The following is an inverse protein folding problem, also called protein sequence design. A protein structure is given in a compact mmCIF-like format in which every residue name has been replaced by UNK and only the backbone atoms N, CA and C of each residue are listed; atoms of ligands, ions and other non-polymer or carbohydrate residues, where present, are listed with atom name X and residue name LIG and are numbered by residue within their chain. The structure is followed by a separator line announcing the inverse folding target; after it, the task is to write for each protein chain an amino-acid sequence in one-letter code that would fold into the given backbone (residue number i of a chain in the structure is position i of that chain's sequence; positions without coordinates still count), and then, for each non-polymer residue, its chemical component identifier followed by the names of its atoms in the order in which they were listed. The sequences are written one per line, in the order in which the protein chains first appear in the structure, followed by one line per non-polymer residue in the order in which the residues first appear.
data_IF_695761886218
#
_entry.id   IF_695761886218
#
_cell.length_a   1.000
_cell.length_b   1.000
_cell.length_c   1.000
_cell.angle_alpha   90.00
_cell.angle_beta   90.00
_cell.angle_gamma   90.00
#
_symmetry.space_group_name_H-M   'P 1'
#
loop_
_entity.id
_entity.type
_entity.pdbx_description
1 polymer ?
#
# COMPACT_ATOMS: atom_id res chain seq x y z
N UNK A 1 65.94 29.43 13.54
CA UNK A 1 66.48 28.40 11.84
C UNK A 1 65.39 28.64 10.93
N UNK A 2 65.60 29.38 9.71
CA UNK A 2 66.22 28.57 8.41
C UNK A 2 64.35 27.47 8.14
N UNK A 3 63.44 27.93 7.54
CA UNK A 3 63.19 28.57 5.65
C UNK A 3 61.91 28.73 5.58
N UNK A 4 61.29 29.88 4.97
CA UNK A 4 61.42 30.74 3.85
C UNK A 4 61.46 30.53 2.81
N UNK A 5 60.71 30.63 1.68
CA UNK A 5 60.43 30.58 -0.20
C UNK A 5 59.91 28.94 -0.42
N UNK A 6 59.58 28.66 -1.68
CA UNK A 6 59.10 29.45 -2.62
C UNK A 6 58.57 28.09 -3.73
N UNK A 7 57.45 27.74 -4.72
CA UNK A 7 56.76 29.18 -4.90
C UNK A 7 55.78 28.90 -6.58
N UNK A 8 55.14 29.27 -7.36
CA UNK A 8 54.92 29.25 -8.27
C UNK A 8 54.03 28.12 -9.00
N UNK A 9 53.16 28.60 -9.87
CA UNK A 9 52.21 27.38 -10.68
C UNK A 9 52.23 27.85 -12.00
N UNK A 10 51.79 26.61 -13.07
CA UNK A 10 51.54 27.01 -14.37
C UNK A 10 50.06 26.87 -14.98
N UNK A 11 49.75 27.49 -15.67
CA UNK A 11 48.89 27.68 -16.71
C UNK A 11 48.83 27.20 -17.99
N UNK A 12 48.06 26.74 -18.87
CA UNK A 12 48.31 25.90 -20.05
C UNK A 12 46.94 26.59 -20.72
N UNK A 13 47.04 27.02 -22.35
CA UNK A 13 45.69 27.84 -22.76
C UNK A 13 46.14 26.95 -23.96
N UNK A 14 44.81 26.72 -24.82
CA UNK A 14 44.61 26.41 -26.37
C UNK A 14 45.59 27.69 -27.23
N UNK A 15 45.03 27.56 -28.22
CA UNK A 15 44.43 26.60 -29.37
C UNK A 15 44.81 25.74 -30.95
N UNK A 16 44.29 26.03 -31.98
CA UNK A 16 43.65 25.56 -32.60
C UNK A 16 43.80 24.67 -34.06
N UNK A 17 42.63 24.57 -34.87
CA UNK A 17 42.74 24.71 -36.25
C UNK A 17 42.98 23.28 -37.13
N UNK A 18 42.24 22.27 -37.62
CA UNK A 18 41.51 22.72 -39.33
C UNK A 18 40.48 22.67 -39.49
N UNK A 19 39.61 23.05 -40.32
CA UNK A 19 38.21 22.54 -41.07
C UNK A 19 38.72 21.49 -42.42
N UNK A 20 38.11 20.88 -42.97
CA UNK A 20 37.80 21.08 -44.44
C UNK A 20 36.15 21.07 -44.62
N UNK A 21 36.01 20.56 -46.16
CA UNK A 21 34.74 21.23 -46.30
C UNK A 21 34.15 20.84 -47.71
N UNK A 22 32.86 20.38 -48.26
CA UNK A 22 32.22 20.10 -49.42
C UNK A 22 33.22 18.78 -50.30
N UNK A 23 32.22 18.22 -51.26
CA UNK A 23 31.17 18.16 -51.87
C UNK A 23 30.18 16.93 -51.87
N UNK A 24 29.23 16.83 -52.02
CA UNK A 24 28.61 15.53 -52.49
C UNK A 24 27.23 15.72 -53.66
N UNK A 25 27.49 15.38 -54.13
CA UNK A 25 26.98 15.62 -56.01
C UNK A 25 25.91 14.16 -56.51
N UNK A 26 24.63 14.25 -56.27
CA UNK A 26 23.69 13.65 -57.00
C UNK A 26 23.26 11.73 -56.61
N UNK A 27 22.09 11.81 -57.26
CA UNK A 27 21.74 10.08 -56.77
C UNK A 27 21.49 9.88 -57.95
N UNK A 28 20.75 8.87 -58.14
CA UNK A 28 19.84 7.72 -57.29
C UNK A 28 20.16 6.14 -57.82
N UNK A 29 19.66 5.28 -57.31
CA UNK A 29 19.25 3.47 -57.31
C UNK A 29 18.70 3.03 -56.09
N UNK A 30 17.66 1.82 -56.00
CA UNK A 30 16.66 1.78 -56.07
C UNK A 30 16.41 0.37 -55.50
N UNK A 31 15.61 -0.28 -54.61
CA UNK A 31 14.95 -1.08 -54.22
C UNK A 31 15.45 -2.94 -53.29
N UNK A 32 15.23 -3.59 -52.76
CA UNK A 32 13.70 -3.80 -52.27
C UNK A 32 13.78 -3.67 -50.53
N UNK A 33 12.76 -4.18 -50.22
CA UNK A 33 12.74 -3.81 -48.74
C UNK A 33 12.61 -5.41 -47.59
N UNK A 34 13.07 -5.50 -46.22
CA UNK A 34 12.78 -6.39 -45.70
C UNK A 34 12.98 -5.57 -44.05
N UNK A 35 11.41 -5.77 -43.81
CA UNK A 35 11.19 -4.88 -42.47
C UNK A 35 9.83 -5.71 -42.00
N UNK A 36 9.67 -7.58 -42.01
CA UNK A 36 9.06 -8.01 -41.29
C UNK A 36 9.34 -8.27 -40.31
N UNK A 37 9.57 -7.67 -39.01
CA UNK A 37 9.68 -7.31 -37.78
C UNK A 37 8.15 -7.73 -36.50
N UNK A 38 7.63 -8.33 -35.99
CA UNK A 38 6.53 -8.05 -34.90
C UNK A 38 6.87 -6.89 -34.43
N UNK A 39 5.87 -5.97 -34.29
CA UNK A 39 6.08 -4.55 -33.55
C UNK A 39 5.64 -5.19 -32.16
N UNK A 40 6.34 -4.82 -31.40
CA UNK A 40 6.56 -5.45 -29.75
C UNK A 40 5.38 -4.98 -29.67
N UNK A 41 4.63 -5.07 -29.10
CA UNK A 41 3.24 -4.98 -28.46
C UNK A 41 3.34 -4.27 -27.01
N UNK A 42 3.72 -2.80 -26.74
CA UNK A 42 4.27 -2.97 -25.36
C UNK A 42 2.57 -2.70 -24.88
N UNK A 43 2.25 -3.08 -23.54
CA UNK A 43 1.22 -2.76 -23.04
C UNK A 43 0.41 -1.82 -22.78
N UNK A 44 -0.02 -0.54 -23.54
CA UNK A 44 -0.43 0.76 -23.71
C UNK A 44 -1.65 1.29 -22.35
N UNK A 45 -1.36 0.21 -21.70
CA UNK A 45 -2.03 0.56 -20.14
C UNK A 45 -1.15 -0.03 -19.09
N UNK A 46 -0.71 0.82 -17.62
CA UNK A 46 -0.09 0.39 -17.11
C UNK A 46 -1.32 -0.28 -16.59
N UNK A 47 -1.09 -1.73 -15.98
CA UNK A 47 -1.79 -2.55 -15.22
C UNK A 47 -2.49 -1.29 -13.84
N UNK A 48 -3.94 -2.02 -13.55
CA UNK A 48 -4.95 -1.85 -12.43
C UNK A 48 -4.15 -2.22 -10.93
N UNK A 49 -4.24 -1.74 -9.77
CA UNK A 49 -3.83 -2.39 -8.73
C UNK A 49 -4.35 -3.38 -8.79
N UNK A 50 -5.72 -3.96 -9.21
CA UNK A 50 -6.62 -5.01 -9.29
C UNK A 50 -5.45 -6.74 -9.70
N UNK A 51 -5.12 -5.79 -10.98
CA UNK A 51 -4.17 -6.81 -11.96
C UNK A 51 -2.84 -6.92 -11.88
N UNK A 52 -2.08 -5.94 -10.89
CA UNK A 52 -1.13 -6.30 -10.47
C UNK A 52 -1.30 -6.94 -8.86
N UNK A 53 -2.16 -6.97 -8.39
CA UNK A 53 -2.19 -7.88 -6.83
C UNK A 53 -2.73 -9.46 -7.27
N UNK A 54 -3.18 -9.48 -8.70
CA UNK A 54 -3.71 -11.00 -9.15
C UNK A 54 -1.82 -11.48 -9.49
N UNK A 55 -1.46 -10.71 -10.41
CA UNK A 55 -0.33 -11.10 -10.74
C UNK A 55 0.88 -11.66 -9.85
N UNK A 56 0.88 -10.73 -8.85
CA UNK A 56 1.59 -10.86 -7.57
C UNK A 56 1.14 -12.21 -6.37
N UNK A 57 0.19 -13.01 -6.78
CA UNK A 57 -0.59 -13.86 -6.14
C UNK A 57 -1.61 -13.69 -5.11
N UNK A 58 -1.73 -12.43 -5.27
CA UNK A 58 -2.54 -12.27 -4.02
C UNK A 58 -4.79 -12.08 -4.49
N UNK A 59 -5.10 -12.35 -3.30
CA UNK A 59 -6.62 -12.37 -3.65
C UNK A 59 -7.23 -10.94 -3.08
N UNK A 60 -7.77 -10.18 -4.39
CA UNK A 60 -8.27 -8.50 -3.83
C UNK A 60 -9.17 -8.68 -3.23
N UNK A 61 -9.60 -9.98 -2.90
CA UNK A 61 -10.91 -9.49 -2.32
C UNK A 61 -10.97 -9.24 -0.36
N UNK A 62 -11.63 -8.80 0.30
CA UNK A 62 -12.54 -9.07 1.61
C UNK A 62 -13.17 -10.40 1.66
N UNK A 63 -12.32 -10.99 2.65
CA UNK A 63 -12.84 -12.92 3.04
C UNK A 63 -12.76 -13.23 4.37
N UNK A 64 -12.62 -14.42 4.81
CA UNK A 64 -12.77 -14.97 5.93
C UNK A 64 -11.61 -16.44 5.22
N UNK A 65 -10.50 -16.83 6.39
CA UNK A 65 -9.87 -17.50 5.41
C UNK A 65 -9.55 -18.49 6.62
N UNK A 66 -9.83 -19.49 7.14
CA UNK A 66 -10.16 -20.11 8.66
C UNK A 66 -10.67 -19.33 9.83
N UNK A 67 -9.92 -19.28 10.56
CA UNK A 67 -10.10 -18.18 11.98
C UNK A 67 -9.49 -16.71 11.48
N UNK A 68 -8.76 -16.28 10.28
CA UNK A 68 -8.59 -14.86 9.47
C UNK A 68 -9.37 -14.53 8.97
N UNK A 69 -9.96 -12.94 9.12
CA UNK A 69 -10.23 -12.04 8.21
C UNK A 69 -8.99 -11.21 7.27
N UNK A 70 -9.11 -11.33 6.10
CA UNK A 70 -8.23 -10.53 5.22
C UNK A 70 -9.23 -9.14 5.16
N UNK A 71 -9.01 -7.69 5.11
CA UNK A 71 -9.76 -6.75 4.99
C UNK A 71 -8.75 -6.14 3.73
N UNK A 72 -10.10 -5.78 2.46
CA UNK A 72 -9.26 -4.81 1.71
C UNK A 72 -8.90 -3.09 2.15
N UNK A 73 -8.06 -2.35 1.74
CA UNK A 73 -8.66 -1.11 1.17
C UNK A 73 -9.17 -0.63 0.37
N UNK A 74 -10.41 0.09 1.40
CA UNK A 74 -11.67 0.75 0.41
C UNK A 74 -12.87 -0.13 0.90
N UNK A 75 -12.25 -1.14 1.95
CA UNK A 75 -13.38 -2.10 2.20
C UNK A 75 -13.77 -2.08 3.61
N UNK A 76 -15.17 -2.54 4.05
CA UNK A 76 -15.39 -2.70 5.22
C UNK A 76 -16.03 -4.25 5.72
N UNK A 77 -14.87 -5.26 6.36
CA UNK A 77 -15.81 -6.61 6.96
C UNK A 77 -16.22 -6.41 8.10
N UNK A 78 -17.62 -7.13 7.86
CA UNK A 78 -18.59 -7.24 9.50
C UNK A 78 -18.42 -8.86 9.24
N UNK A 79 -17.91 -9.15 10.62
CA UNK A 79 -18.20 -10.38 11.59
C UNK A 79 -19.31 -10.68 12.40
N UNK A 80 -19.63 -11.91 12.09
CA UNK A 80 -20.56 -12.24 13.30
C UNK A 80 -19.84 -13.33 14.50
N UNK A 81 -20.09 -13.06 15.65
CA UNK A 81 -19.21 -14.00 16.87
C UNK A 81 -20.02 -14.62 17.46
N UNK A 82 -20.52 -15.68 16.77
CA UNK A 82 -21.10 -16.78 17.42
C UNK A 82 -20.82 -17.61 18.04
N UNK A 83 -20.40 -18.14 19.59
CA UNK A 83 -19.84 -19.40 20.02
C UNK A 83 -18.74 -19.71 19.67
N UNK A 84 -17.74 -18.91 19.67
CA UNK A 84 -16.37 -18.52 19.37
C UNK A 84 -15.75 -19.22 17.58
N UNK A 85 -17.05 -18.94 16.55
CA UNK A 85 -16.84 -19.07 15.55
C UNK A 85 -17.35 -17.45 15.01
N UNK A 86 -16.12 -17.30 14.23
CA UNK A 86 -15.96 -16.24 13.13
C UNK A 86 -17.05 -16.55 11.72
N UNK A 87 -17.78 -15.49 11.52
CA UNK A 87 -18.58 -15.75 10.13
C UNK A 87 -18.66 -14.40 9.62
N UNK A 88 -17.83 -14.27 7.87
CA UNK A 88 -18.47 -12.58 7.12
C UNK A 88 -20.02 -12.91 6.95
N UNK A 89 -20.42 -11.80 7.63
CA UNK A 89 -21.93 -11.27 7.38
C UNK A 89 -21.65 -10.70 6.42
N UNK A 90 -20.80 -9.57 6.02
CA UNK A 90 -21.22 -8.32 5.77
C UNK A 90 -19.51 -7.81 4.82
N UNK A 91 -19.48 -7.53 3.31
CA UNK A 91 -18.41 -6.60 2.48
C UNK A 91 -18.51 -5.47 2.32
N UNK A 92 -18.94 -4.07 2.98
CA UNK A 92 -19.19 -2.96 2.22
C UNK A 92 -18.17 -2.29 1.81
N UNK A 93 -17.96 -1.42 0.62
CA UNK A 93 -17.47 -0.70 -0.04
C UNK A 93 -17.17 0.65 0.76
N UNK A 94 -15.84 1.45 0.85
CA UNK A 94 -16.64 2.73 1.90
C UNK A 94 -15.48 3.59 2.21
N UNK A 95 -15.31 4.89 3.03
CA UNK A 95 -14.11 5.07 3.52
C UNK A 95 -14.13 5.52 5.24
N UNK A 96 -13.31 4.92 5.80
CA UNK A 96 -12.88 6.23 7.45
C UNK A 96 -12.70 7.26 7.22
N UNK A 97 -13.81 7.94 8.14
CA UNK A 97 -13.18 9.10 8.81
C UNK A 97 -11.92 9.70 9.20
N UNK A 98 -10.97 9.35 9.24
CA UNK A 98 -9.94 9.28 9.38
C UNK A 98 -8.64 9.42 7.98
N UNK A 99 -9.11 8.84 7.20
CA UNK A 99 -8.79 8.84 5.74
C UNK A 99 -9.13 9.95 4.85
N UNK A 100 -10.21 10.79 4.93
CA UNK A 100 -10.98 11.65 4.75
C UNK A 100 -10.57 13.23 4.76
N UNK A 101 -10.89 13.92 4.38
CA UNK A 101 -10.70 15.58 4.56
C UNK A 101 -11.32 15.65 6.26
N UNK A 102 -10.72 16.02 7.51
CA UNK A 102 -11.16 16.32 8.80
C UNK A 102 -12.62 16.83 8.73
N UNK A 103 -13.62 16.69 9.34
CA UNK A 103 -14.79 16.84 9.70
C UNK A 103 -15.45 16.06 9.06
N UNK A 104 -15.35 15.12 7.79
CA UNK A 104 -15.81 14.00 6.58
C UNK A 104 -16.13 13.06 7.81
N UNK A 105 -17.53 12.48 8.07
CA UNK A 105 -17.63 11.36 8.91
C UNK A 105 -17.51 10.19 7.60
N UNK A 106 -17.93 9.02 8.43
CA UNK A 106 -17.44 7.55 7.73
C UNK A 106 -18.61 7.70 7.15
N UNK A 107 -18.35 6.94 5.85
CA UNK A 107 -19.31 6.35 4.48
C UNK A 107 -20.52 4.97 5.41
N UNK A 108 -19.76 4.58 6.49
CA UNK A 108 -20.03 3.15 6.86
C UNK A 108 -21.25 3.59 7.99
N UNK A 109 -21.97 2.66 7.97
CA UNK A 109 -22.74 2.17 8.83
C UNK A 109 -22.79 1.80 10.12
N UNK A 110 -23.46 2.13 11.36
CA UNK A 110 -23.02 1.39 13.22
C UNK A 110 -23.16 0.11 13.13
N UNK A 111 -22.25 -0.48 13.54
CA UNK A 111 -22.27 -2.11 13.97
C UNK A 111 -23.62 -2.34 14.73
N UNK A 112 -23.86 -3.34 14.34
CA UNK A 112 -24.82 -4.64 15.27
C UNK A 112 -24.28 -5.03 16.57
N UNK A 113 -24.77 -4.94 17.81
CA UNK A 113 -24.51 -6.08 18.88
C UNK A 113 -24.35 -7.14 18.58
N UNK A 114 -23.59 -7.82 18.97
CA UNK A 114 -22.97 -8.97 18.79
C UNK A 114 -21.81 -9.40 17.39
N UNK A 115 -21.98 -8.27 16.71
CA UNK A 115 -20.57 -8.30 15.57
C UNK A 115 -20.13 -7.05 16.19
N UNK A 116 -18.55 -7.81 15.08
CA UNK A 116 -17.38 -6.73 14.82
C UNK A 116 -17.07 -6.41 13.78
N UNK A 117 -16.74 -4.80 13.28
CA UNK A 117 -16.10 -4.99 12.32
C UNK A 117 -15.07 -4.36 12.29
N UNK A 118 -14.53 -4.56 10.90
CA UNK A 118 -13.06 -3.83 10.67
C UNK A 118 -12.72 -3.10 9.03
N UNK A 119 -12.45 -1.89 8.88
CA UNK A 119 -12.39 -0.75 7.71
C UNK A 119 -10.82 -0.44 7.69
N UNK A 120 -10.00 -0.78 6.41
CA UNK A 120 -9.33 -0.61 6.09
C UNK A 120 -9.03 0.60 4.88
N UNK A 121 -8.40 1.51 5.07
CA UNK A 121 -8.27 2.44 3.87
C UNK A 121 -7.12 3.60 4.02
N UNK A 122 -7.05 4.25 3.43
CA UNK A 122 -5.08 4.91 2.94
C UNK A 122 -6.04 6.49 2.53
N UNK A 123 -5.23 7.17 3.05
CA UNK A 123 -5.11 8.94 2.79
C UNK A 123 -3.83 9.23 1.67
N UNK A 124 -4.02 9.82 0.56
CA UNK A 124 -2.96 9.88 -0.01
C UNK A 124 -2.55 11.23 0.25
N UNK A 125 -3.29 12.47 0.72
CA UNK A 125 -3.06 13.28 1.46
C UNK A 125 -2.47 13.25 2.74
N UNK A 126 -2.48 12.81 3.58
CA UNK A 126 -2.28 12.92 4.92
C UNK A 126 -1.00 11.27 4.82
N UNK A 127 -0.41 10.70 3.78
CA UNK A 127 0.57 9.84 3.76
C UNK A 127 0.33 8.17 4.57
N UNK A 128 -0.85 8.25 5.10
CA UNK A 128 -1.13 7.24 6.68
C UNK A 128 -2.20 6.42 6.05
N UNK A 129 -2.32 5.14 6.11
CA UNK A 129 -3.11 3.97 6.38
C UNK A 129 -3.90 3.69 7.52
N UNK A 130 -5.30 2.95 7.77
CA UNK A 130 -6.01 3.45 8.94
C UNK A 130 -6.56 2.13 8.41
N UNK A 131 -6.79 1.33 10.05
CA UNK A 131 -7.59 0.40 10.29
C UNK A 131 -8.73 0.71 11.48
N UNK A 132 -9.63 0.82 11.16
CA UNK A 132 -11.09 1.14 12.07
C UNK A 132 -11.61 0.27 12.64
N UNK A 133 -12.06 -0.29 14.20
CA UNK A 133 -12.32 -1.11 14.56
C UNK A 133 -13.33 -1.04 15.38
N UNK A 134 -14.59 -1.41 14.74
CA UNK A 134 -15.78 -1.61 15.99
C UNK A 134 -15.80 -2.47 16.44
N UNK A 135 -15.85 -2.72 17.80
CA UNK A 135 -16.29 -4.23 19.10
C UNK A 135 -18.12 -3.99 19.23
N UNK A 136 -18.97 -4.20 18.66
CA UNK A 136 -20.08 -4.40 19.15
C UNK A 136 -20.72 -5.58 19.84
N UNK A 137 -19.39 -6.18 20.43
CA UNK A 137 -19.15 -7.50 21.53
C UNK A 137 -19.74 -6.58 22.98
N UNK A 138 -20.02 -7.34 24.15
CA UNK A 138 -19.99 -7.30 25.33
C UNK A 138 -18.76 -7.03 26.43
N UNK A 139 -17.70 -7.51 25.55
CA UNK A 139 -16.36 -7.83 26.16
C UNK A 139 -15.40 -7.15 25.48
N UNK A 140 -14.21 -6.53 25.77
CA UNK A 140 -12.75 -6.29 24.77
C UNK A 140 -12.44 -8.10 24.10
N UNK A 141 -11.82 -7.32 23.40
CA UNK A 141 -11.59 -8.38 21.79
C UNK A 141 -9.91 -7.78 21.43
N UNK A 142 -8.96 -8.59 21.21
CA UNK A 142 -7.57 -8.70 21.00
C UNK A 142 -7.54 -8.94 19.61
N UNK A 143 -6.59 -8.79 19.04
CA UNK A 143 -6.18 -9.49 17.09
C UNK A 143 -4.33 -9.64 17.29
N UNK A 144 -4.36 -10.20 16.12
CA UNK A 144 -3.00 -10.83 15.57
C UNK A 144 -2.94 -10.08 13.80
N UNK A 145 -2.35 -8.87 14.12
CA UNK A 145 -2.47 -8.01 12.15
C UNK A 145 -1.68 -8.61 11.85
N UNK A 146 -1.69 -8.86 10.68
CA UNK A 146 -0.50 -8.87 8.97
C UNK A 146 -1.13 -7.86 8.37
N UNK A 147 -0.15 -6.98 7.96
CA UNK A 147 -0.16 -5.88 7.21
C UNK A 147 0.05 -6.25 5.55
N UNK A 148 -0.55 -5.94 5.01
CA UNK A 148 -0.04 -6.11 3.29
C UNK A 148 0.41 -4.41 2.79
N UNK A 149 1.18 -4.68 2.21
CA UNK A 149 1.84 -3.30 1.73
C UNK A 149 2.03 -3.81 -0.22
N UNK A 150 2.38 -2.87 -0.69
CA UNK A 150 3.52 -2.94 -1.87
C UNK A 150 4.73 -1.62 -1.57
N UNK A 151 5.86 -2.60 -1.84
CA UNK A 151 6.88 -1.89 -1.59
C UNK A 151 8.26 -2.44 -3.02
N UNK A 152 8.69 -1.81 -3.81
CA UNK A 152 9.73 -1.51 -4.72
C UNK A 152 9.14 -2.30 -5.76
N UNK A 153 7.41 -2.42 -6.05
CA UNK A 153 6.63 -3.32 -6.62
C UNK A 153 6.87 -4.47 -6.88
N UNK A 154 6.95 -4.71 -5.64
CA UNK A 154 6.30 -6.57 -4.55
C UNK A 154 5.46 -6.25 -3.96
N UNK A 155 4.57 -7.27 -2.68
CA UNK A 155 3.94 -7.54 -1.92
C UNK A 155 4.97 -7.87 -0.68
N UNK A 156 4.61 -7.09 0.50
CA UNK A 156 5.60 -6.77 1.30
C UNK A 156 4.59 -7.08 2.74
N UNK A 157 4.64 -8.48 3.50
CA UNK A 157 3.40 -8.94 4.77
C UNK A 157 4.66 -8.22 5.59
N UNK A 158 4.09 -7.75 6.91
CA UNK A 158 4.47 -7.56 8.30
C UNK A 158 3.59 -7.53 9.06
N UNK A 159 3.84 -8.22 10.45
CA UNK A 159 3.22 -8.59 11.57
C UNK A 159 2.48 -6.85 12.16
N UNK A 160 1.94 -6.65 12.90
CA UNK A 160 1.62 -4.89 13.62
C UNK A 160 0.79 -5.60 14.80
N UNK A 161 1.56 -4.81 15.91
CA UNK A 161 0.42 -4.72 17.00
C UNK A 161 -0.73 -4.10 16.87
N UNK A 162 -2.04 -4.64 17.58
CA UNK A 162 -3.50 -3.95 17.62
C UNK A 162 -3.85 -3.80 18.66
N UNK A 163 -4.26 -2.61 19.19
CA UNK A 163 -4.85 -2.81 20.46
C UNK A 163 -5.94 -3.19 20.71
N UNK A 164 -5.74 -4.16 21.81
CA UNK A 164 -7.25 -4.82 21.92
C UNK A 164 -8.50 -4.06 22.09
N UNK A 165 -9.68 -3.96 21.85
CA UNK A 165 -10.58 -2.73 21.74
C UNK A 165 -11.88 -3.42 22.50
N UNK A 166 -12.45 -2.57 23.47
CA UNK A 166 -12.79 -2.71 24.49
C UNK A 166 -14.81 -3.26 24.08
N UNK A 167 -15.84 -3.64 25.04
CA UNK A 167 -16.96 -4.11 24.58
C UNK A 167 -17.55 -2.88 24.27
N UNK A 168 -17.91 -2.99 22.99
CA UNK A 168 -19.17 -1.61 22.73
C UNK A 168 -18.29 -0.28 21.90
N UNK A 169 -17.01 -0.91 22.23
CA UNK A 169 -15.95 0.49 21.60
C UNK A 169 -15.66 0.63 20.00
N UNK A 170 -14.53 1.08 19.49
CA UNK A 170 -14.29 1.42 18.61
C UNK A 170 -12.40 1.82 18.71
N UNK A 171 -11.86 1.69 17.95
CA UNK A 171 -10.30 2.01 17.95
C UNK A 171 -9.91 2.84 16.41
N UNK A 172 -8.55 3.16 16.16
CA UNK A 172 -7.78 2.65 15.43
C UNK A 172 -6.59 2.79 15.16
N UNK A 173 -6.07 1.90 14.47
CA UNK A 173 -4.46 2.10 14.30
C UNK A 173 -4.23 2.47 12.85
N UNK A 174 -2.86 3.28 12.93
CA UNK A 174 -1.87 4.04 12.24
C UNK A 174 -0.67 3.36 11.61
N UNK A 175 -0.71 4.01 10.41
CA UNK A 175 0.77 3.41 9.25
C UNK A 175 0.96 4.48 8.48
N UNK A 176 2.63 4.85 8.30
CA UNK A 176 3.01 5.45 7.42
C UNK A 176 3.07 4.59 6.23
N UNK A 177 2.76 3.04 6.16
CA UNK A 177 2.97 2.20 5.19
C UNK A 177 1.71 2.58 4.28
N UNK A 178 2.07 2.09 2.74
CA UNK A 178 0.77 2.49 1.91
C UNK A 178 -0.07 0.47 2.24
N UNK A 179 -0.86 0.52 2.82
CA UNK A 179 -1.48 -0.85 3.46
C UNK A 179 -2.43 -1.09 2.30
N UNK A 180 -2.62 -2.53 1.73
CA UNK A 180 -3.47 -2.76 0.69
C UNK A 180 -4.29 -3.60 1.30
N UNK A 181 -4.41 -4.44 2.45
CA UNK A 181 -5.08 -5.03 3.30
C UNK A 181 -4.23 -5.85 4.39
N UNK A 182 -5.15 -5.82 5.63
CA UNK A 182 -4.97 -6.10 6.50
C UNK A 182 -5.70 -7.48 7.01
N UNK A 183 -4.83 -8.45 7.51
CA UNK A 183 -5.38 -9.80 8.15
C UNK A 183 -5.33 -10.02 9.43
N UNK A 184 -6.40 -10.30 10.10
CA UNK A 184 -6.68 -9.93 11.33
C UNK A 184 -6.74 -11.32 11.41
N UNK A 185 -6.11 -12.17 12.73
CA UNK A 185 -6.17 -13.23 13.35
C UNK A 185 -6.04 -13.81 14.62
N UNK A 186 -6.57 -14.89 15.12
CA UNK A 186 -6.44 -15.00 16.79
C UNK A 186 -7.18 -14.20 17.26
N UNK A 187 -8.74 -13.47 16.90
CA UNK A 187 -9.63 -13.01 17.61
C UNK A 187 -10.47 -13.12 18.75
N UNK A 188 -9.76 -13.07 19.59
CA UNK A 188 -9.92 -13.59 21.14
C UNK A 188 -10.40 -12.98 21.92
N UNK A 189 -11.13 -12.79 23.13
CA UNK A 189 -11.67 -12.16 24.11
C UNK A 189 -10.77 -12.42 24.78
N UNK A 190 -10.62 -10.90 25.60
CA UNK A 190 -9.46 -10.36 26.65
C UNK A 190 -10.29 -9.88 28.18
N UNK A 191 -10.12 -10.02 29.54
CA UNK A 191 -10.42 -9.19 30.34
C UNK A 191 -10.11 -7.96 30.08
N UNK A 192 -11.29 -7.15 30.53
CA UNK A 192 -10.68 -5.54 30.38
C UNK A 192 -9.51 -5.36 31.08
N UNK A 193 -9.40 -5.45 32.37
CA UNK A 193 -8.26 -5.41 33.04
C UNK A 193 -6.73 -5.43 32.37
N UNK A 194 -6.67 -6.21 30.83
CA UNK A 194 -5.79 -6.74 30.50
C UNK A 194 -5.39 -5.56 28.82
N UNK A 195 -6.60 -5.15 29.04
CA UNK A 195 -6.31 -3.84 27.51
C UNK A 195 -4.73 -3.00 27.77
N UNK A 196 -4.05 -3.77 27.30
CA UNK A 196 -2.68 -3.42 27.31
C UNK A 196 -2.59 -2.46 25.48
N UNK A 197 -2.48 -1.30 25.81
CA UNK A 197 -2.09 0.03 24.75
C UNK A 197 -0.71 0.64 25.48
N UNK A 198 0.30 0.79 24.74
CA UNK A 198 1.70 1.74 24.72
C UNK A 198 2.05 2.37 23.29
#
# INVERSE_FOLDING_TARGET
MIRLVALSAVLALAPPAFAQDAPVTTAPAAAPPLAGGPAAVRPTKPPTLVEALIAAGFDPHTKLIGDAVQVMSGQRATLDVAEGKLTLDAVDTGHVDMALPDGTPDTYKPVAPGKVAFAVDGSAAKKQSFLKIWNGLAHAVSYEAELTAIRGGKLAKRKAQVCAVPGGGTNYEMWSDPIIAVTLSRIAEVPDDKINCK
#
